data_IF_710890698742
#
_entry.id   IF_710890698742
#
_cell.length_a   1.000
_cell.length_b   1.000
_cell.length_c   1.000
_cell.angle_alpha   90.00
_cell.angle_beta   90.00
_cell.angle_gamma   90.00
#
_symmetry.space_group_name_H-M   'P 1'
#
loop_
_entity.id
_entity.type
_entity.pdbx_description
1 polymer ?
#
# COMPACT_ATOMS: atom_id res chain seq x y z
N UNK A 1 41.11 -64.28 6.72
CA UNK A 1 42.09 -64.63 5.76
C UNK A 1 42.15 -63.35 4.57
N UNK A 2 43.08 -62.55 4.95
CA UNK A 2 44.67 -62.26 4.63
C UNK A 2 44.72 -61.78 2.87
N UNK A 3 45.35 -60.48 3.01
CA UNK A 3 46.40 -59.81 2.59
C UNK A 3 46.09 -59.16 1.24
N UNK A 4 46.35 -58.04 0.60
CA UNK A 4 47.57 -56.98 1.07
C UNK A 4 46.97 -55.50 0.23
N UNK A 5 47.52 -54.47 1.17
CA UNK A 5 47.48 -53.31 0.70
C UNK A 5 48.69 -53.14 -0.04
N UNK A 6 49.04 -51.77 -1.47
CA UNK A 6 49.77 -51.56 -1.79
C UNK A 6 49.70 -50.01 -2.27
N UNK A 7 50.39 -49.03 -1.17
CA UNK A 7 50.42 -48.07 -1.59
C UNK A 7 52.03 -47.61 -2.44
N UNK A 8 52.01 -46.38 -2.97
CA UNK A 8 53.38 -45.41 -3.25
C UNK A 8 53.64 -45.00 -4.54
N UNK A 9 54.43 -43.78 -5.28
CA UNK A 9 53.67 -42.78 -4.31
C UNK A 9 53.66 -41.34 -5.80
N UNK A 10 53.12 -39.96 -5.41
CA UNK A 10 53.68 -38.57 -5.67
C UNK A 10 54.43 -38.71 -5.85
N UNK A 11 54.92 -37.68 -7.08
CA UNK A 11 56.01 -36.99 -7.76
C UNK A 11 55.49 -35.78 -7.86
N UNK A 12 56.31 -34.93 -7.55
CA UNK A 12 55.94 -33.16 -7.62
C UNK A 12 57.20 -32.99 -8.84
N UNK A 13 56.69 -31.98 -9.90
CA UNK A 13 57.85 -31.56 -10.33
C UNK A 13 56.99 -30.04 -11.70
N UNK A 14 58.01 -28.65 -10.71
CA UNK A 14 57.66 -27.69 -10.57
C UNK A 14 58.28 -27.02 -12.48
N UNK A 15 58.21 -25.70 -12.67
CA UNK A 15 58.63 -25.06 -13.04
C UNK A 15 58.41 -25.11 -14.95
N UNK A 16 58.11 -23.28 -15.69
CA UNK A 16 57.95 -22.26 -15.04
C UNK A 16 58.04 -21.10 -16.20
N UNK A 17 57.48 -20.27 -16.30
CA UNK A 17 57.49 -19.26 -17.27
C UNK A 17 58.33 -19.16 -18.92
N UNK A 18 57.20 -18.53 -19.65
CA UNK A 18 58.22 -17.82 -20.76
C UNK A 18 57.10 -16.88 -21.59
N UNK A 19 57.42 -15.92 -21.71
CA UNK A 19 56.60 -14.57 -22.03
C UNK A 19 56.63 -14.42 -23.19
N UNK A 20 55.97 -14.12 -24.32
CA UNK A 20 55.73 -13.03 -25.09
C UNK A 20 54.45 -12.94 -25.75
N UNK A 21 53.64 -11.86 -25.75
CA UNK A 21 54.71 -10.29 -26.38
C UNK A 21 53.87 -9.60 -27.09
N UNK A 22 53.00 -8.53 -26.39
CA UNK A 22 52.15 -7.62 -26.91
C UNK A 22 51.98 -7.08 -28.50
N UNK A 23 51.08 -6.79 -29.11
CA UNK A 23 50.92 -6.44 -30.15
C UNK A 23 49.17 -6.10 -29.69
N UNK A 24 49.23 -4.34 -29.36
CA UNK A 24 48.44 -3.34 -29.43
C UNK A 24 47.78 -3.63 -30.44
N UNK A 25 46.40 -3.83 -30.43
CA UNK A 25 45.17 -3.58 -31.41
C UNK A 25 44.02 -2.74 -30.38
N UNK A 26 44.33 -1.34 -29.38
CA UNK A 26 43.64 -0.23 -29.20
C UNK A 26 42.45 -0.46 -30.11
N UNK A 27 41.19 -1.32 -30.20
CA UNK A 27 40.04 -1.02 -30.41
C UNK A 27 39.64 -0.24 -29.48
N UNK A 28 39.76 1.00 -29.82
CA UNK A 28 38.65 2.19 -28.87
C UNK A 28 36.91 2.04 -29.23
N UNK A 29 36.90 0.86 -28.51
CA UNK A 29 35.14 1.01 -28.08
C UNK A 29 34.88 2.40 -28.14
N UNK A 30 34.71 2.70 -29.28
CA UNK A 30 33.95 4.01 -29.48
C UNK A 30 32.89 3.98 -28.79
N UNK A 31 32.66 4.79 -27.81
CA UNK A 31 31.70 5.12 -26.90
C UNK A 31 30.68 6.12 -27.25
N UNK A 32 30.39 5.25 -28.75
CA UNK A 32 28.55 5.39 -28.75
C UNK A 32 27.72 5.05 -28.18
N UNK A 33 27.46 6.35 -26.70
CA UNK A 33 26.24 5.40 -25.58
C UNK A 33 25.04 5.20 -26.33
N UNK A 34 25.08 3.83 -26.37
CA UNK A 34 23.96 3.48 -27.28
C UNK A 34 22.53 4.01 -26.42
N UNK A 35 21.68 4.44 -27.69
CA UNK A 35 20.62 5.01 -26.89
C UNK A 35 19.21 4.80 -25.51
N UNK A 36 19.49 5.34 -25.06
CA UNK A 36 18.69 5.19 -23.92
C UNK A 36 17.04 4.16 -24.17
N UNK A 37 17.30 3.10 -23.23
CA UNK A 37 16.18 2.62 -23.62
C UNK A 37 14.76 3.13 -22.78
N UNK A 38 13.46 2.79 -23.26
CA UNK A 38 12.36 3.68 -22.61
C UNK A 38 12.24 3.38 -21.45
N UNK A 39 12.12 4.43 -20.73
CA UNK A 39 11.90 4.99 -19.39
C UNK A 39 13.68 4.82 -18.56
N UNK A 40 14.68 4.51 -18.80
CA UNK A 40 15.91 4.69 -18.63
C UNK A 40 16.54 6.52 -18.57
N UNK A 41 17.15 6.48 -17.61
CA UNK A 41 17.61 7.75 -17.10
C UNK A 41 18.96 7.57 -19.24
N UNK A 42 18.49 9.15 -18.98
CA UNK A 42 19.53 9.98 -20.46
C UNK A 42 19.50 10.97 -20.00
N UNK A 43 19.75 12.22 -18.51
CA UNK A 43 20.64 13.13 -18.58
C UNK A 43 20.71 13.18 -16.74
N UNK A 44 21.19 14.20 -16.52
CA UNK A 44 21.42 14.02 -14.81
C UNK A 44 22.90 15.40 -14.65
N UNK A 45 22.93 15.83 -13.87
CA UNK A 45 23.87 16.18 -13.23
C UNK A 45 25.16 14.99 -12.73
N UNK A 46 25.87 14.58 -13.14
CA UNK A 46 26.47 13.43 -13.18
C UNK A 46 26.61 12.16 -13.74
N UNK A 47 25.63 12.58 -14.37
CA UNK A 47 25.33 11.12 -15.21
C UNK A 47 26.67 11.01 -16.79
N UNK A 48 27.09 9.77 -16.76
CA UNK A 48 28.11 9.53 -17.98
C UNK A 48 27.43 8.80 -18.79
N UNK A 49 26.17 8.36 -18.55
CA UNK A 49 25.43 6.92 -19.67
C UNK A 49 25.07 8.00 -21.25
N UNK A 50 24.01 6.97 -21.25
CA UNK A 50 23.50 8.02 -23.16
C UNK A 50 22.73 9.00 -22.80
N UNK A 51 22.87 9.93 -23.77
CA UNK A 51 22.30 11.19 -23.68
C UNK A 51 20.92 11.53 -24.47
N UNK A 52 21.05 10.00 -25.01
CA UNK A 52 19.38 10.37 -26.45
C UNK A 52 18.77 9.08 -25.99
N UNK A 53 17.80 8.80 -26.23
CA UNK A 53 16.61 7.85 -26.23
C UNK A 53 16.39 7.35 -27.67
N UNK A 54 15.90 5.87 -27.75
CA UNK A 54 15.78 5.26 -28.78
C UNK A 54 14.85 5.79 -29.64
N UNK A 55 14.55 5.69 -30.64
CA UNK A 55 13.74 6.28 -31.40
C UNK A 55 11.81 5.68 -31.12
N UNK A 56 11.04 7.13 -31.35
CA UNK A 56 9.86 7.10 -30.42
C UNK A 56 9.67 7.87 -29.15
N UNK A 57 11.28 8.05 -28.82
CA UNK A 57 11.02 8.71 -27.35
C UNK A 57 12.12 9.78 -27.46
N UNK A 58 11.69 10.55 -26.19
CA UNK A 58 12.10 12.10 -25.89
C UNK A 58 12.68 11.99 -24.06
N UNK A 59 14.06 12.39 -23.84
CA UNK A 59 14.63 12.75 -22.67
C UNK A 59 13.94 14.32 -22.27
N UNK A 60 13.22 13.72 -21.56
CA UNK A 60 12.87 15.12 -20.70
C UNK A 60 13.63 14.89 -19.22
N UNK A 61 13.67 16.42 -19.22
CA UNK A 61 14.30 16.82 -17.43
C UNK A 61 13.59 16.41 -16.43
N UNK A 62 13.61 15.84 -15.61
CA UNK A 62 12.72 15.99 -14.30
C UNK A 62 13.23 16.80 -13.38
N UNK A 63 14.56 16.52 -13.28
CA UNK A 63 15.19 17.46 -12.36
C UNK A 63 16.74 17.62 -12.48
N UNK A 64 17.34 18.48 -11.71
CA UNK A 64 18.88 18.93 -12.09
C UNK A 64 19.89 17.47 -12.30
N UNK A 65 19.31 16.58 -11.40
CA UNK A 65 20.29 15.44 -11.51
C UNK A 65 19.80 14.42 -12.29
N UNK A 66 18.49 14.14 -12.80
CA UNK A 66 17.87 13.25 -13.63
C UNK A 66 16.93 13.75 -14.42
N UNK A 67 17.09 12.91 -15.95
CA UNK A 67 16.27 13.17 -16.95
C UNK A 67 16.13 11.79 -17.91
N UNK A 68 15.02 11.47 -18.16
CA UNK A 68 13.88 10.53 -18.07
C UNK A 68 13.73 9.88 -19.60
N UNK A 69 13.97 8.66 -20.42
CA UNK A 69 13.37 8.83 -21.70
C UNK A 69 11.84 8.71 -21.80
N UNK A 70 10.78 9.14 -22.13
CA UNK A 70 9.86 9.25 -22.32
C UNK A 70 8.80 9.06 -23.46
N UNK A 71 7.58 8.73 -23.75
CA UNK A 71 6.93 8.52 -25.06
C UNK A 71 6.47 9.60 -25.82
N UNK A 72 7.23 10.14 -27.10
CA UNK A 72 6.97 11.10 -27.89
C UNK A 72 5.59 11.21 -27.69
N UNK A 73 4.21 12.31 -27.14
CA UNK A 73 3.35 12.17 -27.95
C UNK A 73 3.49 13.22 -29.03
N UNK A 74 3.25 12.24 -29.99
CA UNK A 74 2.36 12.80 -31.39
C UNK A 74 1.46 13.95 -31.53
N UNK A 75 1.35 15.60 -31.16
CA UNK A 75 1.18 16.46 -31.04
C UNK A 75 1.21 17.80 -30.83
N UNK A 76 2.09 18.49 -31.59
CA UNK A 76 1.96 19.33 -31.92
C UNK A 76 2.37 20.93 -30.82
N UNK A 77 4.06 21.21 -31.50
CA UNK A 77 4.48 22.84 -31.01
C UNK A 77 4.47 23.56 -29.80
N UNK A 78 5.53 23.94 -29.15
CA UNK A 78 6.24 25.03 -29.04
C UNK A 78 5.73 26.44 -28.39
N UNK A 79 6.00 26.77 -27.13
CA UNK A 79 6.29 28.10 -27.30
C UNK A 79 6.94 28.28 -25.79
N UNK A 80 8.02 29.34 -26.13
CA UNK A 80 9.01 29.92 -24.82
C UNK A 80 8.78 30.61 -23.88
N UNK A 81 9.61 30.28 -22.96
CA UNK A 81 9.89 31.55 -21.78
C UNK A 81 8.98 32.86 -21.53
N UNK A 82 8.68 32.81 -20.12
CA UNK A 82 9.01 34.21 -19.74
C UNK A 82 9.27 33.98 -17.94
N UNK A 83 10.21 35.08 -17.81
CA UNK A 83 11.23 34.64 -16.17
C UNK A 83 10.40 36.17 -15.71
N UNK A 84 9.73 35.58 -14.57
CA UNK A 84 9.05 37.39 -13.56
C UNK A 84 9.33 36.99 -12.07
N UNK A 85 9.84 37.84 -11.28
CA UNK A 85 9.98 37.21 -9.88
C UNK A 85 8.81 38.79 -9.63
N UNK A 86 8.54 38.01 -7.90
CA UNK A 86 9.40 39.14 -6.92
C UNK A 86 8.17 39.21 -5.67
N UNK A 87 8.85 39.29 -4.59
CA UNK A 87 8.55 39.54 -3.12
C UNK A 87 7.55 39.08 -2.36
N UNK A 88 7.70 38.16 -1.61
CA UNK A 88 7.48 38.51 0.05
C UNK A 88 6.57 39.34 0.27
N UNK A 89 5.80 39.30 1.35
CA UNK A 89 5.42 40.05 2.38
C UNK A 89 4.21 39.15 3.68
N UNK A 90 4.97 39.25 4.44
CA UNK A 90 4.46 38.44 5.65
C UNK A 90 3.32 39.92 6.83
N UNK A 91 2.73 39.47 7.33
CA UNK A 91 1.91 40.05 8.48
C UNK A 91 0.65 39.27 8.99
N UNK A 92 1.46 38.36 9.86
CA UNK A 92 0.54 38.02 11.64
C UNK A 92 -0.08 39.38 12.10
N UNK A 93 -1.53 38.84 12.60
CA UNK A 93 -2.23 40.05 13.37
C UNK A 93 -2.91 38.68 14.23
N UNK A 94 -2.73 39.23 15.83
CA UNK A 94 -3.18 38.49 17.02
C UNK A 94 -4.65 38.75 17.33
N UNK A 95 -5.01 37.60 17.75
CA UNK A 95 -5.93 37.18 19.57
C UNK A 95 -6.24 38.47 20.38
N UNK A 96 -7.60 38.66 20.32
CA UNK A 96 -8.18 39.06 21.51
C UNK A 96 -9.48 38.53 21.97
N UNK A 97 -9.58 38.35 23.07
CA UNK A 97 -10.43 37.24 23.70
C UNK A 97 -12.06 38.47 23.97
N UNK A 98 -13.16 38.07 24.01
CA UNK A 98 -14.15 38.40 24.96
C UNK A 98 -15.17 37.42 26.07
N UNK A 99 -15.42 36.98 26.61
CA UNK A 99 -16.21 36.01 27.50
C UNK A 99 -17.08 37.25 28.02
N UNK A 100 -18.40 37.27 27.84
CA UNK A 100 -19.06 37.23 28.94
C UNK A 100 -20.66 36.55 28.38
N UNK A 101 -21.54 36.20 29.77
CA UNK A 101 -22.70 35.54 30.05
C UNK A 101 -24.17 36.09 29.65
N UNK A 102 -25.02 36.21 29.38
CA UNK A 102 -26.24 36.08 30.57
C UNK A 102 -27.61 34.64 30.02
N UNK A 103 -28.25 34.58 30.92
CA UNK A 103 -29.04 33.55 31.23
C UNK A 103 -30.65 34.21 30.95
N UNK A 104 -31.24 33.57 30.59
CA UNK A 104 -32.65 33.85 30.55
C UNK A 104 -33.90 33.13 29.64
N UNK A 105 -34.57 32.02 30.51
CA UNK A 105 -35.73 31.39 30.23
C UNK A 105 -36.62 32.17 29.36
N UNK A 106 -37.70 31.81 28.65
CA UNK A 106 -39.17 31.57 29.27
C UNK A 106 -39.61 30.90 27.95
N UNK A 107 -40.84 29.72 28.30
CA UNK A 107 -41.92 29.00 27.57
C UNK A 107 -41.92 28.66 26.17
N UNK A 108 -42.52 27.91 25.73
CA UNK A 108 -43.42 27.22 24.81
C UNK A 108 -44.27 28.03 24.25
N UNK A 109 -44.90 27.67 22.73
CA UNK A 109 -45.94 27.79 22.50
C UNK A 109 -45.64 26.45 20.76
N UNK A 110 -46.64 25.26 20.90
CA UNK A 110 -47.00 24.55 19.88
C UNK A 110 -47.78 25.05 18.58
N UNK A 111 -47.25 24.66 17.62
CA UNK A 111 -47.88 24.60 16.21
C UNK A 111 -47.31 23.53 15.21
N UNK A 112 -48.65 22.57 15.00
CA UNK A 112 -48.41 21.70 13.80
C UNK A 112 -48.85 22.09 12.50
N UNK A 113 -48.49 21.45 11.77
CA UNK A 113 -48.71 21.09 10.03
C UNK A 113 -48.12 22.27 8.64
N UNK A 114 -47.55 22.22 8.39
CA UNK A 114 -47.57 21.93 6.87
C UNK A 114 -46.86 20.95 5.59
N UNK A 115 -47.42 20.08 5.42
CA UNK A 115 -47.02 18.55 4.08
C UNK A 115 -46.98 19.56 3.20
N UNK A 116 -45.34 19.77 2.33
CA UNK A 116 -45.30 20.28 1.12
C UNK A 116 -45.24 18.55 0.30
N UNK A 117 -45.72 18.01 -0.12
CA UNK A 117 -45.15 16.73 -1.41
C UNK A 117 -44.15 17.24 -2.15
N UNK A 118 -42.81 16.68 -2.04
CA UNK A 118 -41.91 16.40 -3.01
C UNK A 118 -41.59 15.07 -3.23
N UNK A 119 -41.64 14.87 -4.56
CA UNK A 119 -41.91 14.15 -5.67
C UNK A 119 -40.42 13.58 -5.69
N UNK A 120 -40.63 11.91 -4.96
CA UNK A 120 -39.78 11.40 -5.02
C UNK A 120 -39.12 10.63 -6.75
N UNK A 121 -37.67 10.42 -6.71
CA UNK A 121 -37.24 10.19 -8.20
C UNK A 121 -37.22 8.68 -7.73
N UNK A 122 -37.64 7.76 -8.51
CA UNK A 122 -37.69 6.58 -8.82
C UNK A 122 -36.09 5.97 -8.66
N UNK A 123 -35.73 5.23 -7.38
CA UNK A 123 -34.43 4.21 -7.07
C UNK A 123 -34.77 2.76 -7.95
N UNK A 124 -34.21 2.80 -8.95
CA UNK A 124 -33.80 1.19 -9.55
C UNK A 124 -33.30 0.34 -9.34
N UNK A 125 -33.58 -0.14 -7.99
CA UNK A 125 -33.09 -1.25 -7.46
C UNK A 125 -33.40 -2.62 -8.38
N UNK A 126 -32.38 -2.29 -9.01
CA UNK A 126 -31.98 -3.68 -9.79
C UNK A 126 -31.01 -4.52 -8.36
N UNK A 127 -31.88 -6.49 -8.65
CA UNK A 127 -31.03 -7.17 -7.72
C UNK A 127 -29.37 -7.78 -8.52
N UNK A 128 -28.53 -7.09 -8.02
CA UNK A 128 -26.83 -7.66 -8.79
C UNK A 128 -26.99 -9.15 -8.79
N UNK A 129 -26.49 -10.07 -10.02
CA UNK A 129 -25.59 -11.46 -9.66
C UNK A 129 -24.54 -10.92 -8.77
N UNK A 130 -24.42 -12.02 -7.99
CA UNK A 130 -23.24 -12.51 -7.23
C UNK A 130 -22.08 -12.94 -7.88
N UNK A 131 -20.66 -11.61 -8.02
CA UNK A 131 -19.60 -11.81 -8.38
C UNK A 131 -19.61 -13.44 -7.48
N UNK A 132 -18.51 -14.23 -8.40
CA UNK A 132 -18.30 -15.79 -8.22
C UNK A 132 -16.34 -15.59 -7.53
N UNK A 133 -16.33 -14.92 -6.78
CA UNK A 133 -14.87 -14.83 -5.94
C UNK A 133 -14.95 -15.49 -4.29
N UNK A 134 -14.34 -16.70 -3.99
CA UNK A 134 -13.53 -17.24 -2.78
C UNK A 134 -13.65 -16.20 -1.98
N UNK A 135 -14.38 -15.96 -0.78
CA UNK A 135 -13.92 -15.25 0.63
C UNK A 135 -12.22 -14.75 0.42
N UNK A 136 -11.80 -14.62 1.84
CA UNK A 136 -10.95 -13.88 1.80
C UNK A 136 -10.03 -15.12 2.24
N UNK A 137 -8.49 -15.10 1.70
CA UNK A 137 -7.25 -16.19 2.62
C UNK A 137 -7.37 -15.48 3.63
N UNK A 138 -6.76 -16.05 4.75
CA UNK A 138 -6.16 -15.02 6.59
C UNK A 138 -7.16 -14.57 7.41
N UNK A 139 -7.07 -14.21 8.41
CA UNK A 139 -7.66 -13.67 9.67
C UNK A 139 -9.31 -13.16 9.36
N UNK A 140 -9.44 -12.73 8.48
CA UNK A 140 -10.71 -12.42 7.43
C UNK A 140 -11.90 -13.50 7.33
N UNK A 141 -11.57 -14.54 7.11
CA UNK A 141 -11.83 -15.61 6.97
C UNK A 141 -12.14 -16.21 7.96
N UNK A 142 -11.63 -16.49 9.61
CA UNK A 142 -12.07 -16.58 10.31
C UNK A 142 -13.12 -15.74 11.51
N UNK A 143 -13.66 -15.97 12.37
CA UNK A 143 -14.76 -15.59 12.82
C UNK A 143 -15.52 -15.20 12.43
N UNK A 144 -16.17 -16.52 11.76
CA UNK A 144 -17.97 -16.25 11.24
C UNK A 144 -17.34 -15.56 9.55
N UNK A 145 -16.40 -15.17 8.93
CA UNK A 145 -15.95 -14.51 7.96
C UNK A 145 -16.40 -12.92 7.44
N UNK A 146 -15.93 -12.94 6.17
CA UNK A 146 -16.29 -11.88 5.76
C UNK A 146 -17.49 -11.43 4.19
N UNK A 147 -18.50 -11.52 4.00
CA UNK A 147 -18.80 -11.45 3.24
C UNK A 147 -19.59 -10.15 2.67
N UNK A 148 -19.23 -8.86 3.14
CA UNK A 148 -19.24 -7.61 3.09
C UNK A 148 -20.85 -7.21 3.33
N UNK A 149 -21.87 -6.90 2.11
CA UNK A 149 -22.84 -6.41 1.54
C UNK A 149 -23.65 -7.44 1.03
N UNK A 150 -23.03 -8.85 0.69
CA UNK A 150 -23.91 -9.87 -0.04
C UNK A 150 -25.46 -9.70 0.61
N UNK A 151 -26.02 -10.29 -0.46
CA UNK A 151 -27.62 -9.98 0.23
C UNK A 151 -28.56 -9.06 0.52
N UNK A 152 -27.40 -7.46 0.27
CA UNK A 152 -27.85 -6.30 0.25
C UNK A 152 -28.64 -5.83 -0.83
N UNK A 153 -29.17 -4.76 -0.77
CA UNK A 153 -29.25 -3.78 -1.66
C UNK A 153 -27.79 -3.44 -2.42
N UNK A 154 -28.08 -2.99 -4.22
CA UNK A 154 -27.04 -2.55 -5.01
C UNK A 154 -27.22 -1.34 -5.24
N UNK A 155 -26.42 0.05 -5.10
CA UNK A 155 -26.23 0.94 -5.20
C UNK A 155 -25.11 1.52 -6.18
N UNK A 156 -25.18 2.68 -6.63
CA UNK A 156 -24.24 2.70 -7.89
C UNK A 156 -23.83 4.53 -7.53
N UNK A 157 -22.60 5.05 -6.95
CA UNK A 157 -22.60 6.33 -6.26
C UNK A 157 -21.51 6.83 -7.15
N UNK A 158 -21.29 7.73 -7.73
CA UNK A 158 -20.47 8.77 -8.22
C UNK A 158 -20.45 10.10 -7.88
N UNK A 159 -20.10 10.45 -6.57
CA UNK A 159 -20.33 11.76 -6.12
C UNK A 159 -20.19 11.45 -4.63
N UNK A 160 -19.31 12.27 -3.97
CA UNK A 160 -19.09 12.17 -2.00
C UNK A 160 -20.71 12.03 -1.36
N UNK A 161 -21.44 12.73 -1.97
CA UNK A 161 -22.48 12.89 -0.99
C UNK A 161 -23.19 11.32 -1.01
N UNK A 162 -23.56 11.11 -2.16
CA UNK A 162 -24.57 10.29 -2.70
C UNK A 162 -23.70 8.98 -2.13
N UNK A 163 -22.07 8.40 -1.58
CA UNK A 163 -21.22 7.87 -1.24
C UNK A 163 -21.23 7.40 -0.15
N UNK A 164 -21.02 8.97 0.85
CA UNK A 164 -21.42 8.51 2.24
C UNK A 164 -22.93 8.55 2.34
N UNK A 165 -24.29 8.55 1.61
CA UNK A 165 -25.20 8.14 2.34
C UNK A 165 -25.34 6.96 2.04
N UNK A 166 -25.04 6.12 0.79
CA UNK A 166 -25.14 4.73 0.69
C UNK A 166 -23.99 3.61 1.70
N UNK A 167 -23.08 4.19 2.22
CA UNK A 167 -22.17 3.40 3.23
C UNK A 167 -22.22 3.31 4.57
N UNK A 168 -23.61 4.66 5.10
CA UNK A 168 -23.69 4.51 6.45
C UNK A 168 -24.39 3.41 7.34
N UNK A 169 -24.37 3.41 8.09
CA UNK A 169 -25.44 2.50 8.91
C UNK A 169 -25.07 0.73 8.82
N UNK A 170 -26.06 -0.09 9.18
CA UNK A 170 -25.44 -1.28 9.20
C UNK A 170 -26.66 -2.45 8.02
N UNK A 171 -27.68 -1.90 7.60
CA UNK A 171 -28.25 -2.64 6.23
C UNK A 171 -27.02 -2.86 5.33
N UNK A 172 -26.85 -4.39 4.99
CA UNK A 172 -26.62 -4.66 4.00
C UNK A 172 -26.60 -4.16 2.87
N UNK A 173 -25.46 -3.56 2.16
CA UNK A 173 -25.45 -2.93 1.48
C UNK A 173 -24.38 -2.89 -0.23
N UNK A 174 -24.34 -3.64 -1.02
CA UNK A 174 -22.77 -3.24 -2.45
C UNK A 174 -22.96 -1.91 -3.03
N UNK A 175 -22.15 -1.26 -2.66
CA UNK A 175 -21.75 0.03 -2.85
C UNK A 175 -20.49 0.12 -3.98
N UNK A 176 -21.25 0.25 -5.30
CA UNK A 176 -20.09 0.31 -6.35
C UNK A 176 -20.03 2.12 -6.79
N UNK A 177 -18.29 2.01 -6.51
CA UNK A 177 -18.17 3.34 -6.93
C UNK A 177 -17.98 3.38 -8.51
N UNK A 178 -18.39 4.45 -9.08
CA UNK A 178 -18.12 4.84 -10.64
C UNK A 178 -17.26 6.19 -11.13
N UNK A 179 -16.39 6.12 -11.44
CA UNK A 179 -15.26 7.07 -11.18
C UNK A 179 -14.68 7.43 -10.26
N UNK A 180 -13.81 8.27 -10.40
CA UNK A 180 -12.77 8.89 -8.85
C UNK A 180 -13.88 9.80 -8.88
N UNK A 181 -14.12 9.80 -7.30
CA UNK A 181 -14.80 10.59 -6.95
C UNK A 181 -13.76 11.37 -5.68
N UNK A 182 -14.49 12.80 -5.98
CA UNK A 182 -13.37 14.00 -5.12
C UNK A 182 -13.82 13.94 -3.84
N UNK A 183 -13.23 14.29 -3.06
CA UNK A 183 -13.38 13.57 -1.70
C UNK A 183 -12.86 15.90 -0.99
N UNK A 184 -13.37 15.93 0.35
CA UNK A 184 -13.41 16.99 1.02
C UNK A 184 -12.06 17.24 1.78
N UNK A 185 -11.20 16.10 2.36
CA UNK A 185 -10.33 16.12 3.18
C UNK A 185 -10.31 15.14 4.60
N UNK A 186 -11.89 14.84 4.28
CA UNK A 186 -12.32 13.95 5.93
C UNK A 186 -13.19 12.76 5.29
N UNK A 187 -12.92 11.51 6.22
CA UNK A 187 -13.25 10.44 6.14
C UNK A 187 -15.14 10.27 5.63
N UNK A 188 -15.49 9.44 4.87
CA UNK A 188 -16.19 8.96 4.49
C UNK A 188 -16.50 7.34 5.71
N UNK A 189 -17.39 7.65 6.96
CA UNK A 189 -17.35 6.85 7.57
C UNK A 189 -18.60 5.51 7.13
N UNK A 190 -17.81 4.32 6.99
CA UNK A 190 -18.41 2.88 6.70
C UNK A 190 -19.23 2.37 7.87
N UNK A 191 -20.29 2.14 7.97
CA UNK A 191 -20.97 1.12 8.81
C UNK A 191 -21.01 -0.75 8.28
N UNK A 192 -21.80 -1.29 9.04
CA UNK A 192 -21.83 -2.72 8.95
C UNK A 192 -22.14 -3.16 7.58
N UNK A 193 -21.29 -4.43 7.19
CA UNK A 193 -22.21 -5.45 6.40
C UNK A 193 -22.03 -4.31 4.87
N UNK A 194 -21.18 -3.94 4.39
CA UNK A 194 -20.95 -3.03 3.37
C UNK A 194 -19.50 -3.81 2.34
N UNK A 195 -19.57 -3.92 1.16
CA UNK A 195 -19.12 -4.13 0.12
C UNK A 195 -19.37 -2.68 -0.98
N UNK A 196 -17.93 -2.27 -1.01
CA UNK A 196 -17.56 -0.95 -1.55
C UNK A 196 -16.61 -1.20 -2.65
N UNK A 197 -17.56 -1.50 -3.88
CA UNK A 197 -16.64 -2.61 -4.80
C UNK A 197 -16.27 -1.03 -6.18
N UNK A 198 -15.52 -1.61 -6.55
CA UNK A 198 -15.26 -0.59 -8.44
C UNK A 198 -16.23 -1.03 -9.19
N UNK A 199 -16.94 -0.59 -10.00
CA UNK A 199 -18.23 -0.82 -10.74
C UNK A 199 -17.51 -0.95 -12.41
N UNK A 200 -16.56 -0.77 -12.66
CA UNK A 200 -16.04 -0.17 -14.09
C UNK A 200 -14.85 -1.38 -14.39
N UNK A 201 -14.29 -1.88 -13.07
CA UNK A 201 -12.73 -2.35 -12.74
C UNK A 201 -11.69 -1.38 -13.70
N UNK A 202 -10.88 -2.50 -13.51
CA UNK A 202 -9.34 -1.99 -14.07
C UNK A 202 -8.49 -0.64 -13.50
N UNK A 203 -8.75 -0.44 -12.28
CA UNK A 203 -8.24 1.06 -11.71
C UNK A 203 -8.95 2.33 -12.13
N UNK A 204 -10.52 2.22 -13.14
CA UNK A 204 -11.11 3.58 -13.09
C UNK A 204 -11.96 4.19 -11.94
N UNK A 205 -11.93 3.27 -11.05
CA UNK A 205 -13.16 3.91 -9.63
C UNK A 205 -12.47 3.73 -8.33
N UNK A 206 -13.01 5.19 -7.42
CA UNK A 206 -12.17 5.28 -6.15
C UNK A 206 -12.76 6.73 -5.75
N UNK A 207 -11.67 7.08 -5.24
CA UNK A 207 -11.83 8.33 -4.74
C UNK A 207 -10.26 9.21 -4.37
N UNK A 208 -9.86 10.16 -4.31
CA UNK A 208 -9.04 11.44 -4.11
C UNK A 208 -9.34 12.58 -3.52
N UNK A 209 -7.86 12.86 -2.41
CA UNK A 209 -8.52 14.01 -1.10
C UNK A 209 -9.37 13.23 -0.43
N UNK A 210 -9.32 12.46 0.02
CA UNK A 210 -10.12 11.99 1.38
C UNK A 210 -10.37 10.38 1.66
N UNK A 211 -10.86 9.89 2.55
CA UNK A 211 -10.37 8.77 2.98
C UNK A 211 -11.34 7.81 3.33
N UNK A 212 -11.63 6.27 3.70
CA UNK A 212 -12.50 5.36 4.21
C UNK A 212 -12.28 5.69 6.35
N UNK A 213 -13.43 5.46 6.82
CA UNK A 213 -13.24 5.21 8.11
C UNK A 213 -14.41 4.12 8.75
N UNK A 214 -13.88 2.93 8.43
CA UNK A 214 -13.90 1.53 9.23
C UNK A 214 -14.42 1.87 10.54
N UNK A 215 -15.43 1.72 11.69
CA UNK A 215 -14.95 2.06 12.81
C UNK A 215 -16.52 1.86 13.17
N UNK A 216 -15.55 0.54 14.50
CA UNK A 216 -17.21 -0.40 15.52
C UNK A 216 -18.09 -0.45 14.51
N UNK A 217 -17.37 -1.22 13.38
CA UNK A 217 -18.28 -1.76 12.19
C UNK A 217 -17.42 -3.39 12.14
N UNK A 218 -18.69 -4.14 11.48
CA UNK A 218 -17.91 -5.55 11.32
C UNK A 218 -18.39 -5.91 9.58
N UNK A 219 -17.86 -6.67 9.49
CA UNK A 219 -18.08 -7.92 7.68
C UNK A 219 -18.23 -6.20 6.82
N UNK A 220 -17.01 -6.27 6.88
CA UNK A 220 -17.24 -5.24 5.43
C UNK A 220 -15.92 -5.50 4.54
N UNK A 221 -15.78 -5.26 3.11
CA UNK A 221 -15.30 -5.49 1.58
C UNK A 221 -14.96 -3.71 1.43
N UNK A 222 -13.73 -4.01 1.21
CA UNK A 222 -13.38 -2.55 0.26
C UNK A 222 -12.52 -2.86 -0.95
N UNK A 223 -12.89 -2.88 -2.24
CA UNK A 223 -12.40 -3.89 -3.24
C UNK A 223 -12.19 -3.13 -4.56
N UNK A 224 -11.11 -3.15 -5.46
CA UNK A 224 -11.08 -2.81 -6.61
C UNK A 224 -10.43 -1.30 -7.05
N UNK A 225 -10.92 -0.37 -5.77
CA UNK A 225 -10.25 1.01 -5.97
C UNK A 225 -9.49 1.93 -6.22
N UNK A 226 -9.18 2.43 -6.53
CA UNK A 226 -7.94 3.38 -7.12
C UNK A 226 -8.42 4.66 -5.61
N UNK A 227 -7.06 4.77 -4.59
CA UNK A 227 -7.27 5.52 -3.35
C UNK A 227 -6.28 6.58 -3.44
N UNK A 228 -6.45 7.65 -3.67
CA UNK A 228 -4.94 8.19 -3.68
C UNK A 228 -5.20 10.19 -2.39
N UNK A 229 -4.09 10.43 -2.09
CA UNK A 229 -3.81 11.87 -2.06
C UNK A 229 -4.92 12.32 -0.46
N UNK A 230 -5.05 11.38 0.13
CA UNK A 230 -6.09 11.91 1.77
C UNK A 230 -4.85 12.37 2.08
N UNK A 231 -5.43 14.25 2.54
CA UNK A 231 -4.23 15.19 3.44
C UNK A 231 -4.87 14.50 4.81
N UNK A 232 -3.70 14.50 5.59
CA UNK A 232 -3.62 14.11 7.22
C UNK A 232 -4.29 15.42 7.44
N UNK A 233 -4.92 14.85 8.71
CA UNK A 233 -4.94 13.65 9.34
C UNK A 233 -5.77 12.28 8.84
N UNK A 234 -6.28 12.35 7.54
CA UNK A 234 -6.63 11.54 7.21
C UNK A 234 -6.06 10.69 6.31
N UNK A 235 -6.47 9.05 6.75
CA UNK A 235 -5.56 8.00 5.97
C UNK A 235 -6.79 8.12 4.63
N UNK A 236 -6.09 6.74 3.52
CA UNK A 236 -6.77 6.73 2.77
C UNK A 236 -7.56 5.55 2.77
N UNK A 237 -7.29 4.35 3.85
CA UNK A 237 -8.41 3.27 4.65
C UNK A 237 -8.11 3.51 6.28
N UNK A 238 -9.00 3.84 7.22
CA UNK A 238 -8.75 3.71 8.75
C UNK A 238 -9.32 2.40 8.95
N UNK A 239 -8.85 1.79 9.91
CA UNK A 239 -10.35 0.79 10.42
C UNK A 239 -9.65 0.47 11.98
N UNK A 240 -10.91 0.79 12.71
CA UNK A 240 -10.70 1.16 13.88
C UNK A 240 -11.68 0.20 14.49
N UNK A 241 -11.69 -0.37 15.95
CA UNK A 241 -12.45 -1.09 16.57
C UNK A 241 -13.72 -1.93 15.78
N UNK A 242 -12.99 -2.73 14.83
CA UNK A 242 -13.78 -3.49 14.01
C UNK A 242 -13.09 -4.63 13.28
N UNK A 243 -14.12 -5.40 13.20
CA UNK A 243 -13.82 -6.74 13.08
C UNK A 243 -14.00 -7.67 11.47
N UNK A 244 -13.63 -8.45 10.80
CA UNK A 244 -14.05 -8.55 9.67
C UNK A 244 -13.87 -7.95 8.40
N UNK A 245 -12.72 -7.54 8.81
CA UNK A 245 -12.50 -6.65 7.04
C UNK A 245 -12.20 -6.66 6.02
N UNK A 246 -12.21 -6.71 4.94
CA UNK A 246 -11.68 -7.30 3.77
C UNK A 246 -11.17 -6.35 2.84
N UNK A 247 -9.99 -5.93 2.99
CA UNK A 247 -8.65 -4.87 1.72
C UNK A 247 -8.43 -5.46 0.52
N UNK A 248 -9.21 -5.22 -0.70
CA UNK A 248 -8.37 -6.59 -2.00
C UNK A 248 -8.76 -6.00 -3.30
N UNK A 249 -7.31 -5.46 -3.69
CA UNK A 249 -6.64 -4.92 -5.24
C UNK A 249 -7.19 -3.49 -5.08
N UNK A 250 -6.81 -3.19 -4.12
CA UNK A 250 -7.10 -1.81 -4.37
C UNK A 250 -5.91 -0.93 -4.35
N UNK A 251 -5.31 0.14 -5.11
CA UNK A 251 -4.31 0.85 -5.59
C UNK A 251 -3.97 2.24 -4.29
N UNK A 252 -3.18 2.39 -3.48
CA UNK A 252 -2.88 3.63 -2.82
C UNK A 252 -1.76 4.76 -3.18
N UNK A 253 -1.94 5.60 -3.13
CA UNK A 253 -1.48 6.39 -3.46
C UNK A 253 -1.22 7.46 -3.38
N UNK A 254 -0.13 8.26 -2.41
CA UNK A 254 0.19 9.67 -1.86
C UNK A 254 1.39 10.36 -2.31
N UNK A 255 2.31 10.75 -2.00
CA UNK A 255 3.54 11.08 -2.87
C UNK A 255 4.42 11.51 -1.62
N UNK A 256 5.84 10.71 -1.96
CA UNK A 256 6.97 11.29 -1.01
C UNK A 256 7.77 12.23 -1.31
N UNK A 257 7.20 13.26 -2.54
CA UNK A 257 7.77 14.68 -2.69
C UNK A 257 7.44 15.82 -2.09
N UNK A 258 6.53 15.50 -0.78
CA UNK A 258 5.71 16.52 -0.15
C UNK A 258 6.54 15.81 1.53
N UNK A 259 6.20 16.87 2.67
CA UNK A 259 7.12 16.54 3.75
C UNK A 259 5.71 15.33 4.59
N UNK A 260 6.53 14.42 4.98
CA UNK A 260 6.27 13.42 5.80
C UNK A 260 4.79 13.18 6.70
N UNK A 261 4.40 14.39 6.61
CA UNK A 261 3.33 14.71 7.78
C UNK A 261 2.16 15.35 6.62
N UNK A 262 2.30 15.94 4.97
CA UNK A 262 1.12 16.20 4.87
C UNK A 262 0.37 15.09 4.37
N UNK A 263 0.64 13.72 3.74
CA UNK A 263 -0.59 12.74 3.71
C UNK A 263 0.12 11.63 5.33
N UNK A 264 -0.89 11.25 5.09
CA UNK A 264 -0.96 10.47 6.94
C UNK A 264 -0.82 8.74 6.02
N UNK A 265 -1.30 8.10 6.59
CA UNK A 265 -1.22 6.86 6.49
C UNK A 265 -2.05 5.95 5.11
N UNK A 266 -1.46 5.04 4.85
CA UNK A 266 -2.63 4.60 3.47
C UNK A 266 -3.58 3.36 3.72
N UNK A 267 -3.20 2.76 4.93
CA UNK A 267 -3.93 1.91 5.30
C UNK A 267 -3.71 1.78 7.05
N UNK A 268 -4.49 2.37 7.50
CA UNK A 268 -4.23 2.22 9.56
C UNK A 268 -5.42 1.22 10.02
N UNK A 269 -4.99 0.11 10.85
CA UNK A 269 -5.73 -0.55 11.66
C UNK A 269 -5.23 -0.64 13.39
N UNK A 270 -6.04 -0.11 13.88
CA UNK A 270 -5.79 0.22 15.06
C UNK A 270 -7.19 -0.18 16.15
N UNK A 271 -6.81 0.25 17.51
CA UNK A 271 -8.01 0.64 18.61
C UNK A 271 -8.18 -0.81 18.43
N UNK A 272 -8.46 -2.08 19.08
CA UNK A 272 -8.59 -3.43 19.11
C UNK A 272 -9.43 -3.88 17.12
N UNK A 273 -8.96 -3.34 16.68
CA UNK A 273 -9.55 -3.48 15.33
C UNK A 273 -8.87 -5.10 14.84
N UNK A 274 -9.62 -6.18 14.43
CA UNK A 274 -9.36 -7.56 14.72
C UNK A 274 -9.77 -8.27 13.05
N UNK A 275 -9.13 -9.26 13.08
CA UNK A 275 -9.67 -10.35 11.74
C UNK A 275 -10.04 -9.65 10.40
N UNK A 276 -8.62 -8.61 9.99
CA UNK A 276 -8.39 -7.93 9.17
C UNK A 276 -7.39 -9.13 8.03
N UNK A 277 -7.61 -8.78 6.48
CA UNK A 277 -6.76 -9.41 5.37
C UNK A 277 -6.74 -8.33 4.45
N UNK A 278 -5.73 -7.66 4.14
CA UNK A 278 -5.20 -6.86 3.06
C UNK A 278 -4.68 -8.09 2.09
N UNK A 279 -4.99 -8.05 1.01
CA UNK A 279 -4.58 -8.96 0.01
C UNK A 279 -4.89 -8.16 -1.37
N UNK A 280 -3.77 -8.78 -2.24
CA UNK A 280 -3.49 -7.93 -3.86
C UNK A 280 -3.88 -7.16 -4.04
N UNK A 281 -3.15 -5.55 -2.99
CA UNK A 281 -3.62 -4.18 -3.01
C UNK A 281 -1.73 -3.60 -3.57
N UNK A 282 -1.91 -2.74 -4.09
CA UNK A 282 -0.59 -2.13 -4.83
C UNK A 282 -0.59 -0.41 -3.81
N UNK A 283 0.46 -0.40 -2.64
CA UNK A 283 0.69 0.26 -2.32
C UNK A 283 2.23 1.27 -2.78
N UNK A 284 1.34 2.88 -3.19
CA UNK A 284 2.93 3.18 -3.74
C UNK A 284 2.98 4.46 -2.96
N UNK A 285 4.11 5.14 -3.66
CA UNK A 285 4.67 6.51 -3.27
C UNK A 285 4.04 7.27 -2.21
N UNK A 286 4.61 6.35 -0.90
CA UNK A 286 4.14 7.17 0.50
C UNK A 286 5.09 7.04 1.15
N UNK A 287 5.12 8.26 2.17
CA UNK A 287 6.17 8.38 3.23
C UNK A 287 5.63 7.04 4.45
N UNK A 288 4.22 7.65 4.98
CA UNK A 288 3.64 6.13 5.92
C UNK A 288 2.78 5.61 5.84
N UNK A 289 2.92 4.19 5.15
CA UNK A 289 2.29 3.16 4.87
C UNK A 289 0.83 2.04 5.52
N UNK A 290 1.16 1.67 6.10
CA UNK A 290 0.55 0.95 6.90
C UNK A 290 0.72 0.81 8.53
N UNK A 291 -0.14 1.07 9.03
CA UNK A 291 0.23 1.01 10.59
C UNK A 291 -0.90 0.05 11.67
N UNK A 292 -0.24 -0.67 11.74
CA UNK A 292 -1.42 -2.17 13.37
C UNK A 292 -1.19 -1.17 14.65
N UNK A 293 -2.12 -1.11 15.15
CA UNK A 293 -1.82 -0.50 16.83
C UNK A 293 -1.08 0.78 16.78
N UNK A 294 -1.92 2.03 17.85
CA UNK A 294 -1.24 3.48 16.83
C UNK A 294 -0.31 4.07 17.93
N UNK A 295 -0.14 3.11 18.87
CA UNK A 295 0.14 4.02 19.99
C UNK A 295 0.83 2.68 21.28
N UNK A 296 2.23 3.21 21.24
CA UNK A 296 3.03 1.91 22.46
C UNK A 296 2.29 2.07 23.94
N UNK A 297 1.33 2.53 24.01
CA UNK A 297 0.59 3.04 25.44
C UNK A 297 -1.04 2.65 25.46
N UNK A 298 -1.07 2.12 24.24
CA UNK A 298 -2.48 1.34 24.04
C UNK A 298 -2.52 -0.14 24.47
N UNK A 299 -1.92 -0.74 24.79
CA UNK A 299 -1.81 -1.63 25.02
C UNK A 299 -3.12 -2.85 25.86
N UNK A 300 -3.42 -2.08 26.35
CA UNK A 300 -4.60 -2.44 27.14
C UNK A 300 -5.98 -2.48 26.31
N UNK A 301 -6.07 -1.66 25.48
CA UNK A 301 -7.50 -1.85 24.21
C UNK A 301 -6.68 -2.79 23.03
N UNK A 302 -5.43 -3.06 23.08
CA UNK A 302 -4.87 -3.66 21.74
C UNK A 302 -4.63 -5.14 21.72
N UNK A 303 -3.71 -5.03 23.08
CA UNK A 303 -3.25 -6.81 23.68
C UNK A 303 -4.81 -8.07 23.16
N UNK A 304 -4.46 -8.75 22.85
CA UNK A 304 -5.36 -9.87 22.00
C UNK A 304 -6.20 -9.72 21.20
N UNK A 305 -5.89 -8.51 20.29
CA UNK A 305 -6.50 -8.15 19.68
C UNK A 305 -5.68 -8.10 17.90
N UNK A 306 -5.75 -6.98 17.02
CA UNK A 306 -4.94 -6.87 16.00
C UNK A 306 -4.33 -8.11 15.03
N UNK A 307 -5.16 -9.41 15.19
CA UNK A 307 -5.25 -10.42 13.88
C UNK A 307 -5.11 -10.15 12.33
N UNK A 308 -4.16 -9.84 11.66
CA UNK A 308 -4.28 -9.14 10.50
C UNK A 308 -3.33 -9.79 9.08
N UNK A 309 -3.67 -9.91 8.65
CA UNK A 309 -3.02 -11.07 7.10
C UNK A 309 -2.88 -9.74 5.83
N UNK A 310 -1.66 -10.14 5.46
CA UNK A 310 -1.37 -9.57 4.08
C UNK A 310 -0.33 -10.23 3.34
N UNK A 311 -1.01 -10.59 2.24
CA UNK A 311 -0.63 -11.25 1.13
C UNK A 311 -1.09 -10.84 -0.13
N UNK A 312 0.26 -11.19 -0.72
CA UNK A 312 0.08 -10.70 -2.92
C UNK A 312 0.19 -9.24 -2.71
N UNK A 313 0.25 -8.49 -2.06
CA UNK A 313 0.36 -6.72 -2.10
C UNK A 313 1.37 -6.67 -2.51
N UNK A 314 1.62 -5.70 -3.48
CA UNK A 314 2.98 -4.84 -4.15
C UNK A 314 2.68 -3.43 -3.27
N UNK A 315 4.47 -3.24 -2.57
CA UNK A 315 5.08 -2.53 -2.01
C UNK A 315 5.70 -1.57 -2.73
N UNK A 316 5.33 -0.66 -3.42
CA UNK A 316 5.92 0.09 -4.41
C UNK A 316 6.94 1.84 -4.35
N UNK A 317 8.26 1.96 -3.68
CA UNK A 317 8.84 3.23 -3.56
C UNK A 317 8.06 4.19 -2.06
N UNK A 318 7.93 3.27 -1.61
CA UNK A 318 7.17 3.72 -0.46
C UNK A 318 8.65 3.61 0.83
N UNK A 319 8.10 4.35 1.79
CA UNK A 319 9.36 4.85 2.76
C UNK A 319 9.56 3.31 3.82
N UNK A 320 8.70 3.94 4.70
CA UNK A 320 8.35 2.90 5.92
C UNK A 320 6.96 2.62 5.97
N UNK A 321 6.44 1.66 6.88
CA UNK A 321 5.61 0.75 7.89
C UNK A 321 4.64 -0.24 6.65
N UNK A 322 5.44 -1.02 6.19
CA UNK A 322 4.94 -1.92 5.12
C UNK A 322 4.59 -3.54 5.69
N UNK A 323 4.24 -4.07 6.92
CA UNK A 323 3.28 -2.77 8.07
C UNK A 323 4.16 -2.66 9.26
N UNK A 324 3.99 -1.82 10.16
CA UNK A 324 4.49 -1.83 11.34
C UNK A 324 3.29 -1.70 12.03
N UNK A 325 4.13 -2.72 13.35
CA UNK A 325 2.84 -3.57 13.92
C UNK A 325 3.36 -3.76 15.43
N UNK A 326 2.20 -3.14 16.32
CA UNK A 326 1.98 -3.44 17.88
C UNK A 326 1.23 -4.00 18.32
N UNK A 327 1.31 -5.00 19.46
CA UNK A 327 0.79 -5.98 20.49
C UNK A 327 0.23 -7.22 19.62
N UNK A 328 -0.03 -6.90 18.68
CA UNK A 328 -1.06 -8.09 17.64
C UNK A 328 -0.34 -9.26 17.27
N UNK A 329 -1.08 -10.09 16.56
CA UNK A 329 -0.81 -11.00 15.58
C UNK A 329 -0.66 -11.02 13.81
N UNK A 330 0.62 -10.67 12.93
CA UNK A 330 0.45 -10.46 11.89
C UNK A 330 0.77 -11.95 11.25
N UNK A 331 0.37 -12.16 9.77
CA UNK A 331 0.57 -12.96 8.93
C UNK A 331 0.95 -12.09 7.58
N UNK A 332 1.82 -12.52 7.11
CA UNK A 332 2.80 -11.67 6.36
C UNK A 332 3.46 -12.94 5.16
N UNK A 333 2.78 -12.73 3.93
CA UNK A 333 3.38 -13.81 3.30
C UNK A 333 2.59 -13.45 1.58
N UNK A 334 3.65 -14.33 0.96
CA UNK A 334 3.57 -13.46 -0.91
C UNK A 334 3.65 -12.26 -1.39
N UNK A 335 4.44 -11.49 -0.28
CA UNK A 335 4.20 -9.83 -1.09
C UNK A 335 5.36 -9.80 -1.52
N UNK A 336 5.10 -8.23 -2.61
CA UNK A 336 6.23 -7.77 -3.22
C UNK A 336 6.94 -6.59 -2.61
N UNK A 337 8.51 -6.42 -2.21
CA UNK A 337 8.38 -5.20 -1.70
C UNK A 337 9.38 -4.85 -2.13
N UNK A 338 9.12 -3.24 -3.73
CA UNK A 338 10.60 -2.94 -4.14
C UNK A 338 10.67 -1.44 -3.67
N UNK A 339 12.43 -1.06 -3.47
CA UNK A 339 12.45 0.21 -3.29
C UNK A 339 11.73 1.02 -1.97
N UNK A 340 11.91 0.07 -0.89
CA UNK A 340 11.39 0.83 0.28
C UNK A 340 12.39 0.98 1.51
N UNK A 341 12.21 2.40 1.23
CA UNK A 341 13.70 3.35 1.18
C UNK A 341 14.06 3.35 3.10
N UNK A 342 13.02 3.86 3.99
CA UNK A 342 13.17 3.47 5.24
C UNK A 342 13.14 2.32 6.34
N UNK A 343 12.00 1.79 6.47
CA UNK A 343 11.96 0.63 7.16
C UNK A 343 10.69 -0.53 6.28
N UNK A 344 11.00 -1.96 6.35
CA UNK A 344 10.21 -3.03 5.75
C UNK A 344 9.52 -3.24 6.91
N UNK A 345 9.10 -4.63 7.25
CA UNK A 345 8.03 -5.08 8.30
C UNK A 345 9.04 -4.60 10.05
N UNK A 346 7.98 -4.20 10.97
CA UNK A 346 8.51 -3.78 11.92
C UNK A 346 7.75 -4.76 12.57
N UNK A 347 7.83 -5.45 14.05
CA UNK A 347 6.82 -6.12 14.65
C UNK A 347 8.01 -5.07 16.59
N UNK A 348 6.64 -4.47 17.22
CA UNK A 348 6.89 -4.06 18.24
C UNK A 348 5.96 -3.92 19.19
N UNK A 349 6.05 -3.70 20.55
CA UNK A 349 5.61 -3.75 21.71
C UNK A 349 4.92 -5.23 22.11
N UNK A 350 5.79 -6.42 21.91
CA UNK A 350 5.47 -7.92 22.43
C UNK A 350 4.22 -8.65 20.73
N UNK A 351 4.37 -7.57 19.79
CA UNK A 351 3.59 -8.38 18.46
C UNK A 351 4.16 -9.09 17.85
N UNK A 352 3.97 -10.32 17.61
CA UNK A 352 4.54 -11.55 16.35
C UNK A 352 4.23 -11.22 15.40
N UNK A 353 4.83 -12.11 14.52
CA UNK A 353 4.44 -11.67 12.65
C UNK A 353 5.42 -12.90 12.15
N UNK A 354 4.40 -13.51 11.49
CA UNK A 354 5.09 -14.85 10.92
C UNK A 354 5.07 -14.04 9.01
N UNK A 355 6.49 -14.11 8.62
CA UNK A 355 6.40 -13.71 7.72
C UNK A 355 6.97 -14.90 6.80
N UNK A 356 6.52 -15.11 5.66
CA UNK A 356 6.58 -16.47 5.05
C UNK A 356 6.34 -16.53 3.54
N UNK A 357 7.65 -16.38 2.47
CA UNK A 357 7.61 -16.81 1.01
C UNK A 357 7.49 -15.10 0.37
N UNK A 358 8.02 -14.09 0.95
CA UNK A 358 8.27 -12.57 0.44
C UNK A 358 8.92 -12.65 -0.79
N UNK A 359 8.77 -11.27 -1.60
CA UNK A 359 10.46 -10.83 -2.15
C UNK A 359 10.65 -9.27 -1.69
N UNK A 360 11.94 -8.99 -1.11
CA UNK A 360 12.04 -7.89 -0.76
C UNK A 360 13.09 -7.64 -1.60
N UNK A 361 12.70 -6.25 -2.59
CA UNK A 361 14.06 -5.80 -3.78
C UNK A 361 14.78 -4.65 -3.40
N UNK A 362 16.13 -4.06 -2.52
CA UNK A 362 16.29 -2.73 -2.27
C UNK A 362 15.54 -2.01 -1.12
N UNK A 363 15.34 -3.37 -0.20
CA UNK A 363 14.33 -2.87 0.52
C UNK A 363 15.64 -2.65 2.05
N UNK A 364 15.63 -1.41 2.49
CA UNK A 364 15.76 -1.03 4.16
C UNK A 364 15.30 -1.53 5.05
N UNK A 365 16.41 -2.44 5.93
CA UNK A 365 15.59 -3.47 7.00
C UNK A 365 14.05 -3.81 6.85
N UNK A 366 14.23 -5.21 6.11
CA UNK A 366 13.48 -5.44 5.59
C UNK A 366 12.26 -6.11 6.54
N UNK A 367 13.17 -6.69 7.51
CA UNK A 367 11.93 -7.54 8.56
C UNK A 367 12.67 -6.95 9.81
N UNK A 368 12.36 -6.11 10.95
CA UNK A 368 12.92 -5.64 12.26
C UNK A 368 11.85 -6.00 13.31
N UNK A 369 13.11 -6.47 14.44
CA UNK A 369 12.08 -6.34 15.92
C UNK A 369 13.00 -5.42 17.31
N UNK A 370 14.13 -4.78 16.37
CA UNK A 370 14.70 -4.29 17.42
C UNK A 370 14.48 -3.17 17.92
N UNK A 371 13.86 -2.52 17.52
CA UNK A 371 12.72 -1.05 18.29
C UNK A 371 11.98 -1.06 19.55
N UNK A 372 11.53 -1.89 19.77
CA UNK A 372 10.94 -2.46 21.10
C UNK A 372 9.70 -3.51 21.20
N UNK A 373 10.94 -4.86 22.03
CA UNK A 373 9.91 -6.12 22.11
C UNK A 373 9.24 -6.44 21.40
N UNK A 374 9.25 -6.39 19.72
CA UNK A 374 8.46 -7.42 18.89
C UNK A 374 8.92 -8.37 18.66
N UNK A 375 8.16 -9.59 17.88
CA UNK A 375 8.76 -11.01 17.72
C UNK A 375 8.69 -11.30 16.21
N UNK A 376 9.53 -12.05 15.23
CA UNK A 376 9.21 -12.41 14.19
C UNK A 376 9.72 -13.23 13.60
N UNK A 377 8.83 -14.61 13.31
CA UNK A 377 9.10 -16.18 13.24
C UNK A 377 9.33 -16.02 10.97
N UNK A 378 10.67 -15.76 11.01
CA UNK A 378 10.88 -15.70 9.46
C UNK A 378 10.69 -17.51 9.03
N UNK A 379 10.05 -17.65 7.95
CA UNK A 379 9.72 -19.16 7.45
C UNK A 379 9.95 -19.42 5.60
N UNK A 380 9.51 -20.27 5.09
CA UNK A 380 9.17 -20.24 3.81
C UNK A 380 10.70 -19.70 2.88
N UNK A 381 9.96 -19.37 1.57
CA UNK A 381 11.51 -19.06 0.70
C UNK A 381 11.24 -17.61 0.52
N UNK A 382 11.58 -16.82 1.54
CA UNK A 382 11.50 -14.99 1.59
C UNK A 382 13.26 -15.22 0.25
N UNK A 383 13.26 -14.05 -0.26
CA UNK A 383 13.86 -13.69 -1.00
C UNK A 383 14.46 -11.90 -0.33
N UNK A 384 15.60 -11.98 -0.59
CA UNK A 384 16.57 -10.59 0.01
C UNK A 384 17.31 -9.95 -1.80
N UNK A 385 16.40 -9.41 -2.61
CA UNK A 385 17.22 -8.89 -3.34
C UNK A 385 18.03 -7.59 -3.18
N UNK A 386 19.33 -7.20 -3.28
CA UNK A 386 20.07 -6.05 -3.17
C UNK A 386 19.41 -5.37 -2.05
N UNK A 387 18.61 -6.01 -0.92
CA UNK A 387 18.19 -5.28 0.47
C UNK A 387 18.97 -5.93 1.80
N UNK A 388 18.94 -5.17 2.55
CA UNK A 388 19.49 -5.25 3.70
C UNK A 388 18.96 -7.11 4.38
N UNK A 389 19.94 -7.47 4.91
CA UNK A 389 19.61 -8.40 6.42
C UNK A 389 18.29 -8.23 7.51
N UNK A 390 17.51 -9.25 7.09
CA UNK A 390 16.57 -8.88 8.87
C UNK A 390 17.94 -8.94 9.65
N UNK A 391 17.09 -8.08 10.90
CA UNK A 391 17.43 -7.67 12.02
C UNK A 391 16.55 -7.92 12.69
N UNK A 392 16.92 -8.93 13.47
CA UNK A 392 15.73 -9.79 14.65
C UNK A 392 16.59 -10.03 15.96
N UNK A 393 16.68 -9.46 16.62
CA UNK A 393 17.08 -9.23 18.07
C UNK A 393 15.98 -10.62 19.04
N UNK A 394 14.89 -10.74 18.78
CA UNK A 394 13.64 -11.13 19.36
C UNK A 394 12.90 -12.24 17.52
N UNK A 395 13.24 -13.61 17.93
CA UNK A 395 12.97 -14.75 17.08
C UNK A 395 11.37 -15.45 17.68
N UNK A 396 10.40 -15.00 16.42
CA UNK A 396 9.20 -15.22 17.29
C UNK A 396 8.76 -17.10 17.15
N UNK A 397 7.94 -17.22 17.34
CA UNK A 397 7.54 -19.05 17.61
C UNK A 397 6.24 -19.07 16.88
N UNK A 398 5.90 -18.07 16.22
CA UNK A 398 4.19 -18.52 15.27
C UNK A 398 4.66 -19.29 14.23
N UNK A 399 3.70 -20.21 14.40
CA UNK A 399 3.85 -21.25 13.03
C UNK A 399 2.49 -21.64 12.29
N UNK A 400 2.58 -21.55 10.80
CA UNK A 400 1.66 -21.91 10.16
C UNK A 400 0.17 -22.70 10.82
N UNK A 401 -0.18 -23.53 11.71
CA UNK A 401 -0.87 -24.36 12.31
C UNK A 401 -1.67 -23.11 13.33
N UNK A 402 -0.77 -22.27 13.84
CA UNK A 402 -1.39 -21.72 15.21
C UNK A 402 -2.31 -20.39 14.10
N UNK A 403 -2.33 -20.29 13.23
CA UNK A 403 -3.04 -19.34 12.28
C UNK A 403 -5.01 -19.52 12.25
N UNK A 404 -5.11 -20.90 11.93
CA UNK A 404 -6.04 -20.96 11.96
C UNK A 404 -6.71 -21.29 10.66
N UNK A 405 -6.25 -20.65 9.60
CA UNK A 405 -6.50 -21.17 8.09
C UNK A 405 -5.89 -21.66 7.20
N UNK A 406 -6.14 -21.59 6.23
CA UNK A 406 -5.28 -22.97 5.25
C UNK A 406 -4.77 -21.55 3.97
N UNK A 407 -3.93 -21.41 3.73
CA UNK A 407 -3.02 -20.64 2.67
C UNK A 407 -2.24 -21.64 1.59
N UNK A 408 -1.72 -20.91 0.64
CA UNK A 408 -1.06 -21.31 -0.53
C UNK A 408 0.63 -20.46 -0.35
N UNK A 409 1.90 -21.07 -0.14
CA UNK A 409 2.98 -20.03 -0.52
C UNK A 409 3.16 -20.50 -1.99
N UNK A 410 4.11 -19.13 -2.74
CA UNK A 410 4.65 -19.03 -3.62
C UNK A 410 5.97 -19.32 -3.73
N UNK A 411 6.78 -19.86 -4.70
CA UNK A 411 8.36 -19.77 -4.86
C UNK A 411 8.36 -17.86 -4.68
N UNK A 412 9.20 -18.10 -3.93
CA UNK A 412 10.22 -16.75 -3.57
C UNK A 412 10.48 -16.22 -5.03
N UNK A 413 11.17 -16.62 -5.64
CA UNK A 413 11.61 -16.12 -6.99
C UNK A 413 10.46 -15.94 -8.26
N UNK A 414 9.11 -16.21 -8.02
CA UNK A 414 8.24 -16.61 -9.02
C UNK A 414 7.27 -15.17 -8.15
N UNK A 415 7.46 -14.85 -7.34
CA UNK A 415 6.56 -13.70 -6.46
C UNK A 415 6.56 -12.38 -7.19
N UNK A 416 7.39 -11.81 -8.14
CA UNK A 416 7.50 -10.50 -8.58
C UNK A 416 6.81 -10.21 -9.79
N UNK A 417 6.79 -11.54 -10.42
CA UNK A 417 5.99 -11.52 -11.69
C UNK A 417 4.55 -11.71 -11.13
N UNK A 418 3.87 -13.06 -10.48
CA UNK A 418 2.78 -12.99 -9.67
C UNK A 418 1.99 -11.95 -9.09
N UNK A 419 2.61 -11.13 -8.49
CA UNK A 419 2.40 -10.06 -7.81
C UNK A 419 2.29 -9.31 -8.51
N UNK A 420 3.01 -8.91 -9.15
CA UNK A 420 2.72 -7.22 -10.31
C UNK A 420 1.84 -7.65 -11.36
N UNK A 421 1.52 -9.03 -11.62
CA UNK A 421 0.42 -9.05 -12.65
C UNK A 421 -1.12 -9.57 -11.97
N UNK A 422 -1.14 -9.46 -10.67
CA UNK A 422 -2.46 -9.42 -9.91
C UNK A 422 -2.78 -8.39 -8.94
N UNK A 423 -1.70 -7.59 -8.07
CA UNK A 423 -2.10 -6.47 -7.15
C UNK A 423 -2.41 -5.07 -7.73
N UNK A 424 -3.51 -4.63 -7.17
CA UNK A 424 -4.02 -3.29 -7.82
C UNK A 424 -5.07 -3.22 -8.08
N UNK A 425 -5.85 -2.45 -8.37
CA UNK A 425 -6.64 -1.71 -8.89
C UNK A 425 -7.25 -1.93 -10.05
N UNK A 426 -5.76 -1.73 -11.03
CA UNK A 426 -5.90 -2.00 -12.18
C UNK A 426 -6.34 -3.43 -12.97
N UNK A 427 -5.80 -4.99 -11.74
CA UNK A 427 -6.01 -6.17 -11.84
C UNK A 427 -7.54 -6.41 -11.40
N UNK A 428 -8.35 -5.65 -11.06
CA UNK A 428 -9.82 -5.84 -10.59
C UNK A 428 -10.13 -6.07 -11.78
N UNK A 429 -11.49 -7.39 -11.85
CA UNK A 429 -12.79 -7.46 -13.07
C UNK A 429 -13.62 -7.24 -11.74
N UNK A 430 -14.38 -6.07 -12.31
CA UNK A 430 -15.51 -5.69 -11.96
C UNK A 430 -17.02 -6.87 -12.05
#
# INVERSE_FOLDING_TARGET
>A
MHFLASLVPLALAAASLAEAGHADTSSRHDRRATAAQPYAQCGGKGFSGATSCTSGWTCVKANDYYSQCVQASSGGKSSSSTKLATATTIAATSKATSKSTTKGSTKTTTKAASSTKTSAVPVQTSSAPASSSKGPVGYASLNGGTTGGAGGSSITVSDLASLRNAVKGDTAAIVYVSGVIKGDGETVKVGSNKSILSKNGGGKDGMTGGGFLVKEAKNVIIRGLTLSKSPAPTDLVGIQKSTNVWVDHCTFTSSPEVDKDYYDGQLDITHAADFVTVSNNLFQEAWKTSLIGHSDNNGAEDTGHLRVTYHGNHFYNVNSRVPSLRFGTGHVFNNYYENVKGSGINAREGAEVLVESNYFKSVKNPIETTLKDGYAAVNGDNVFDASDSPDLENVGSLTPAALGYKYTLEKGANIPSVVVSNAGAAKYSA
#
